data_IF_198254132354
#
_entry.id   IF_198254132354
#
_cell.length_a   1.000
_cell.length_b   1.000
_cell.length_c   1.000
_cell.angle_alpha   90.00
_cell.angle_beta   90.00
_cell.angle_gamma   90.00
#
_symmetry.space_group_name_H-M   'P 1'
#
loop_
_entity.id
_entity.type
_entity.pdbx_description
1 polymer ?
#
# COMPACT_ATOMS: atom_id res chain seq x y z
N UNK A 1 8.40 6.20 12.88
CA UNK A 1 7.91 5.25 11.50
C UNK A 1 6.50 5.03 11.01
N UNK A 2 5.85 5.48 10.01
CA UNK A 2 4.31 4.94 10.44
C UNK A 2 3.84 5.64 8.85
N UNK A 3 4.07 4.15 7.73
CA UNK A 3 3.91 4.55 6.55
C UNK A 3 5.33 5.50 6.21
N UNK A 4 4.83 6.29 5.47
CA UNK A 4 5.90 7.26 5.10
C UNK A 4 6.29 8.15 5.95
N UNK A 5 6.05 8.62 7.06
CA UNK A 5 5.98 9.68 7.96
C UNK A 5 6.59 8.97 9.17
N UNK A 6 7.45 10.41 10.01
CA UNK A 6 7.43 9.81 11.27
C UNK A 6 6.61 10.17 12.62
N UNK A 7 5.76 9.07 13.02
CA UNK A 7 4.89 9.03 13.65
C UNK A 7 5.49 9.20 15.68
N UNK A 8 5.71 10.27 16.19
CA UNK A 8 6.41 10.61 17.41
C UNK A 8 7.39 10.42 17.57
N UNK A 9 8.64 10.81 17.56
CA UNK A 9 8.45 12.14 17.33
C UNK A 9 8.45 12.30 15.93
N UNK A 10 7.85 13.86 15.63
CA UNK A 10 7.64 14.18 13.89
C UNK A 10 8.61 14.19 13.09
N UNK A 11 10.11 14.23 13.83
CA UNK A 11 11.01 14.10 12.73
C UNK A 11 11.70 13.03 13.47
N UNK A 12 12.89 12.74 13.26
CA UNK A 12 14.17 12.33 12.93
C UNK A 12 13.94 10.61 13.60
N UNK A 13 12.59 10.00 13.39
CA UNK A 13 12.47 8.56 13.57
C UNK A 13 13.51 7.61 12.95
N UNK A 14 13.43 6.36 13.88
CA UNK A 14 14.70 5.80 13.44
C UNK A 14 14.52 4.77 12.03
N UNK A 15 14.52 4.74 10.91
CA UNK A 15 14.74 3.94 9.62
C UNK A 15 15.57 2.86 9.51
N UNK A 16 16.45 2.63 10.65
CA UNK A 16 17.31 1.48 10.09
C UNK A 16 17.13 -0.27 10.88
N UNK A 17 17.39 -0.43 9.47
CA UNK A 17 16.94 -1.99 8.88
C UNK A 17 15.36 -1.78 8.77
N UNK A 18 14.98 -1.07 8.26
CA UNK A 18 13.38 -1.26 8.41
C UNK A 18 13.25 -1.01 6.38
N UNK A 19 12.65 -1.65 5.84
CA UNK A 19 11.92 -1.57 4.67
C UNK A 19 10.76 -0.87 4.46
N UNK A 20 11.08 0.54 3.24
CA UNK A 20 9.47 1.25 3.32
C UNK A 20 8.59 0.89 2.86
N UNK A 21 7.19 0.89 2.89
CA UNK A 21 6.41 0.59 2.57
C UNK A 21 6.19 0.96 0.99
N UNK A 22 5.71 0.54 -0.05
CA UNK A 22 5.42 0.75 -1.31
C UNK A 22 4.05 1.47 -1.50
N UNK A 23 3.52 1.73 -0.60
CA UNK A 23 2.33 2.48 -0.67
C UNK A 23 1.52 2.57 0.84
N UNK A 24 1.15 3.83 1.45
CA UNK A 24 0.29 4.02 2.28
C UNK A 24 -0.44 5.27 1.94
N UNK A 25 -1.59 5.58 3.30
CA UNK A 25 -2.81 6.20 2.94
C UNK A 25 -2.49 7.06 4.39
N UNK A 26 -3.53 8.16 4.61
CA UNK A 26 -3.66 8.17 6.27
C UNK A 26 -5.41 7.87 6.56
N UNK A 27 -5.12 7.90 7.62
CA UNK A 27 -6.46 7.45 8.50
C UNK A 27 -7.63 8.20 7.97
N UNK A 28 -7.57 9.60 7.19
CA UNK A 28 -8.86 10.15 6.70
C UNK A 28 -9.18 9.99 5.84
N UNK A 29 -8.70 8.70 4.80
CA UNK A 29 -8.78 8.33 3.85
C UNK A 29 -9.85 6.53 3.95
N UNK A 30 -9.11 6.21 5.17
CA UNK A 30 -8.93 4.83 5.72
C UNK A 30 -8.81 4.02 6.79
N UNK A 31 -8.86 2.92 7.51
CA UNK A 31 -8.48 2.74 8.54
C UNK A 31 -7.57 1.39 8.53
N UNK A 32 -7.36 0.38 7.69
CA UNK A 32 -6.77 -0.99 7.68
C UNK A 32 -7.28 -1.62 6.67
N UNK A 33 -5.72 -1.81 5.89
CA UNK A 33 -5.78 -2.65 4.84
C UNK A 33 -5.94 -4.09 5.53
N UNK A 34 -6.91 -4.95 5.41
CA UNK A 34 -6.87 -6.32 5.87
C UNK A 34 -6.06 -7.34 5.27
N UNK A 35 -5.81 -7.16 3.53
CA UNK A 35 -5.34 -8.23 2.37
C UNK A 35 -5.11 -7.46 1.66
N UNK A 36 -5.01 -8.42 0.37
CA UNK A 36 -4.54 -7.98 -0.84
C UNK A 36 -3.97 -9.46 -1.67
N UNK A 37 -4.35 -9.07 -2.78
CA UNK A 37 -3.66 -10.24 -4.25
C UNK A 37 -2.74 -9.73 -5.37
N UNK A 38 -1.94 -10.43 -5.97
CA UNK A 38 -1.52 -10.06 -6.79
C UNK A 38 -2.56 -10.27 -8.41
N UNK A 39 -2.76 -10.17 -8.92
CA UNK A 39 -3.79 -10.63 -9.98
C UNK A 39 -2.73 -11.16 -10.77
N UNK A 40 -2.86 -12.62 -11.35
CA UNK A 40 -1.91 -13.19 -12.46
C UNK A 40 -3.05 -14.07 -13.44
N UNK A 41 -4.37 -13.64 -13.45
CA UNK A 41 -5.44 -14.00 -14.30
C UNK A 41 -5.14 -13.87 -15.64
N UNK A 42 -5.49 -14.74 -16.98
CA UNK A 42 -5.58 -14.21 -18.20
C UNK A 42 -6.98 -13.72 -18.54
N UNK A 43 -7.96 -13.51 -17.68
CA UNK A 43 -9.67 -13.25 -17.75
C UNK A 43 -9.28 -11.66 -18.38
N UNK A 44 -8.31 -10.93 -17.25
CA UNK A 44 -8.62 -9.40 -17.70
C UNK A 44 -6.98 -9.03 -17.94
N UNK A 45 -5.93 -9.89 -18.91
CA UNK A 45 -4.54 -9.34 -19.08
C UNK A 45 -4.16 -8.14 -18.46
N UNK A 46 -4.78 -6.78 -18.89
CA UNK A 46 -4.54 -5.53 -18.37
C UNK A 46 -4.37 -5.26 -17.21
N UNK A 47 -4.90 -6.24 -16.25
CA UNK A 47 -4.71 -6.35 -14.65
C UNK A 47 -3.50 -6.80 -14.16
N UNK A 48 -3.08 -7.67 -15.08
CA UNK A 48 -2.10 -8.62 -14.84
C UNK A 48 -0.89 -8.28 -14.06
N UNK A 49 -0.34 -8.41 -13.13
CA UNK A 49 0.68 -7.88 -11.63
C UNK A 49 0.54 -6.55 -11.13
N UNK A 50 -0.90 -6.16 -10.98
CA UNK A 50 -1.73 -5.18 -10.22
C UNK A 50 -1.64 -6.02 -8.80
N UNK A 51 -1.46 -5.70 -7.79
CA UNK A 51 -1.81 -6.14 -6.62
C UNK A 51 -3.42 -4.89 -5.84
N UNK A 52 -3.89 -5.77 -5.33
CA UNK A 52 -5.10 -5.59 -4.98
C UNK A 52 -5.37 -5.47 -3.36
N UNK A 53 -5.57 -4.54 -2.87
CA UNK A 53 -5.71 -4.64 -1.74
C UNK A 53 -7.22 -3.92 -1.38
N UNK A 54 -7.73 -4.03 0.06
CA UNK A 54 -8.96 -3.80 0.60
C UNK A 54 -9.29 -3.13 1.91
N UNK A 55 -9.71 -1.91 2.13
CA UNK A 55 -10.03 -1.09 3.31
C UNK A 55 -11.33 -1.95 4.35
N UNK A 56 -10.98 -2.32 5.70
CA UNK A 56 -12.41 -3.11 6.30
C UNK A 56 -13.35 -2.00 7.02
N UNK A 57 -12.55 -0.56 6.80
CA UNK A 57 -13.91 0.59 7.60
C UNK A 57 -14.36 1.03 6.45
N UNK A 58 -14.21 1.21 4.56
CA UNK A 58 -14.65 1.96 4.04
C UNK A 58 -15.62 1.09 2.90
N UNK A 59 -14.81 -0.27 3.03
CA UNK A 59 -15.09 -1.38 2.25
C UNK A 59 -14.31 -1.13 1.04
N UNK A 60 -13.90 -0.77 0.22
CA UNK A 60 -13.57 -0.04 -1.16
C UNK A 60 -12.11 -1.18 -1.16
N UNK A 61 -12.25 -1.54 -2.57
CA UNK A 61 -10.97 -2.10 -3.12
C UNK A 61 -9.94 -1.09 -4.28
N UNK A 62 -8.95 -1.13 -3.97
CA UNK A 62 -8.01 -0.53 -4.89
C UNK A 62 -6.56 -1.32 -5.44
N UNK A 63 -6.22 -0.85 -6.31
CA UNK A 63 -4.90 -1.66 -6.94
C UNK A 63 -3.80 -0.42 -7.32
N UNK A 64 -2.62 -0.76 -7.61
CA UNK A 64 -1.67 -0.27 -8.18
C UNK A 64 -0.61 -1.62 -8.94
N UNK A 65 -0.02 -0.91 -10.08
CA UNK A 65 1.03 -1.60 -10.81
C UNK A 65 2.44 -1.09 -10.23
N UNK A 66 3.20 -2.32 -9.52
CA UNK A 66 4.53 -2.13 -8.76
C UNK A 66 5.92 -2.08 -9.74
N UNK A 67 5.74 -1.05 -10.43
CA UNK A 67 7.32 -0.74 -11.25
C UNK A 67 8.07 -0.29 -10.53
N UNK A 68 9.51 -1.10 -9.62
CA UNK A 68 10.10 -1.12 -8.91
C UNK A 68 9.74 0.22 -7.81
N UNK A 69 10.31 0.97 -8.21
CA UNK A 69 10.50 2.17 -7.29
C UNK A 69 8.97 2.62 -7.60
N UNK A 70 8.69 2.79 -8.41
CA UNK A 70 7.24 3.65 -8.92
C UNK A 70 5.64 3.12 -8.85
N UNK A 71 4.63 3.64 -8.45
CA UNK A 71 3.26 3.26 -8.32
C UNK A 71 2.82 3.90 -10.00
N UNK A 72 2.10 2.47 -10.58
CA UNK A 72 1.54 2.98 -11.79
C UNK A 72 0.28 3.36 -11.60
#
# INVERSE_FOLDING_TARGET
>A
MEGFDCWIPATGCDTSGKVMPVTAYPHTEGCSVTGGYVYRGSLIPELHGHYFYADWCNGWVRSFEFAGDTLL
#
